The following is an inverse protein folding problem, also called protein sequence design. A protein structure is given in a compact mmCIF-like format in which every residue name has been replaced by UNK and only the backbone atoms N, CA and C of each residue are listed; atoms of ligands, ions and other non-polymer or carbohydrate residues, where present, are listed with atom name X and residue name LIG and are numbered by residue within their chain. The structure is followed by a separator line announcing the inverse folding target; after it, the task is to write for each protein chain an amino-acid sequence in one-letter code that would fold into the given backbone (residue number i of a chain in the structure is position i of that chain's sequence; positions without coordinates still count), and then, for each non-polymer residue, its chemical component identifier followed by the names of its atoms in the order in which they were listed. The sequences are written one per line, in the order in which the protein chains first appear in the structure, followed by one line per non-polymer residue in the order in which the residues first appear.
data_IF_350371837219
#
_entry.id   IF_350371837219
#
_cell.length_a   1.000
_cell.length_b   1.000
_cell.length_c   1.000
_cell.angle_alpha   90.00
_cell.angle_beta   90.00
_cell.angle_gamma   90.00
#
_symmetry.space_group_name_H-M   'P 1'
#
loop_
_entity.id
_entity.type
_entity.pdbx_description
1 polymer ?
#
# COMPACT_ATOMS: atom_id res chain seq x y z
N UNK A 1 10.94 -40.18 11.08
CA UNK A 1 11.57 -39.01 10.17
C UNK A 1 9.53 -38.95 9.50
N UNK A 2 9.54 -37.40 9.81
CA UNK A 2 8.39 -36.99 9.68
C UNK A 2 8.39 -37.02 8.08
N UNK A 3 7.47 -37.62 7.33
CA UNK A 3 7.30 -37.38 5.49
C UNK A 3 6.90 -35.78 5.66
N UNK A 4 7.62 -35.05 4.71
CA UNK A 4 7.71 -33.92 4.36
C UNK A 4 6.62 -34.02 3.55
N UNK A 5 5.88 -32.98 3.29
CA UNK A 5 4.72 -33.07 2.29
C UNK A 5 4.71 -31.93 1.22
N UNK A 6 5.17 -32.36 0.20
CA UNK A 6 5.58 -31.63 -0.99
C UNK A 6 4.81 -30.90 -1.46
N UNK A 7 3.18 -31.17 -1.19
CA UNK A 7 2.37 -30.51 -2.02
C UNK A 7 2.10 -29.35 -0.96
N UNK A 8 2.09 -29.32 -0.10
CA UNK A 8 1.70 -28.35 1.25
C UNK A 8 3.06 -27.53 1.03
N UNK A 9 4.28 -27.66 0.84
CA UNK A 9 5.27 -26.94 0.84
C UNK A 9 4.95 -25.94 -0.49
N UNK A 10 4.39 -26.79 -2.02
CA UNK A 10 3.99 -25.66 -3.17
C UNK A 10 3.44 -25.13 -2.92
N UNK A 11 1.94 -25.30 -2.08
CA UNK A 11 1.11 -24.41 -2.19
C UNK A 11 1.46 -23.43 -1.18
N UNK A 12 1.83 -23.36 -0.24
CA UNK A 12 2.52 -22.16 0.91
C UNK A 12 3.22 -21.41 -0.02
N UNK A 13 4.47 -21.92 -0.43
CA UNK A 13 5.46 -21.10 -1.64
C UNK A 13 4.51 -20.01 -3.06
N UNK A 14 3.15 -20.67 -3.07
CA UNK A 14 2.38 -19.75 -4.08
C UNK A 14 2.04 -19.04 -3.27
N UNK A 15 1.02 -19.36 -2.22
CA UNK A 15 0.56 -18.32 -1.74
C UNK A 15 1.29 -17.11 -1.08
N UNK A 16 2.51 -17.45 -0.42
CA UNK A 16 3.38 -16.68 -0.12
C UNK A 16 4.65 -15.43 -1.21
N UNK A 17 3.93 -15.89 -2.60
CA UNK A 17 4.54 -15.41 -3.64
C UNK A 17 3.79 -14.50 -4.40
N UNK A 18 1.62 -14.57 -4.26
CA UNK A 18 1.15 -14.45 -4.43
C UNK A 18 0.64 -12.86 -3.69
N UNK A 19 0.29 -13.09 -1.91
CA UNK A 19 0.86 -12.09 -1.18
C UNK A 19 1.56 -11.38 -1.65
N UNK A 20 3.25 -11.34 -2.10
CA UNK A 20 3.98 -10.73 -1.47
C UNK A 20 4.09 -9.73 -2.91
N UNK A 21 3.69 -10.53 -4.22
CA UNK A 21 3.41 -9.41 -4.97
C UNK A 21 2.06 -8.72 -4.94
N UNK A 22 1.58 -8.53 -4.45
CA UNK A 22 0.29 -7.84 -4.07
C UNK A 22 0.76 -6.27 -3.03
N UNK A 23 1.65 -7.10 -1.67
CA UNK A 23 1.87 -6.20 -0.97
C UNK A 23 3.20 -5.01 -2.08
N UNK A 24 3.71 -5.81 -2.98
CA UNK A 24 4.54 -4.84 -4.13
C UNK A 24 3.73 -3.66 -4.41
N UNK A 25 2.64 -4.17 -5.35
CA UNK A 25 1.77 -3.48 -5.88
C UNK A 25 1.28 -2.14 -5.33
N UNK A 26 0.92 -2.63 -4.00
CA UNK A 26 0.48 -1.48 -2.94
C UNK A 26 0.90 -0.97 -2.25
N UNK A 27 2.64 -1.33 -2.11
CA UNK A 27 3.84 -0.06 -1.84
C UNK A 27 4.07 0.58 -2.98
N UNK A 28 4.00 0.70 -4.30
CA UNK A 28 4.03 1.01 -5.58
C UNK A 28 2.86 2.00 -5.25
N UNK A 29 1.72 1.95 -5.57
CA UNK A 29 0.81 2.40 -5.43
C UNK A 29 1.07 4.04 -4.13
N UNK A 30 1.34 3.37 -2.57
CA UNK A 30 1.58 3.89 -1.59
C UNK A 30 2.57 4.86 -1.63
N UNK A 31 3.89 5.24 -2.48
CA UNK A 31 4.96 6.08 -3.36
C UNK A 31 4.57 6.76 -4.02
N UNK A 32 3.44 6.31 -4.80
CA UNK A 32 2.52 7.56 -5.53
C UNK A 32 1.91 8.24 -5.06
N UNK A 33 0.73 7.68 -4.19
CA UNK A 33 0.37 8.88 -3.26
C UNK A 33 1.15 9.93 -2.85
N UNK A 34 2.11 9.67 -1.72
CA UNK A 34 3.20 10.45 -1.38
C UNK A 34 3.74 11.53 -2.20
N UNK A 35 4.17 11.09 -3.43
CA UNK A 35 3.85 12.50 -4.67
C UNK A 35 3.51 12.98 -4.50
N UNK A 36 1.68 12.71 -4.52
CA UNK A 36 0.55 13.78 -4.76
C UNK A 36 0.63 14.18 -3.48
N UNK A 37 1.30 14.24 -2.67
CA UNK A 37 1.07 14.58 -1.42
C UNK A 37 2.29 15.97 -1.06
N UNK A 38 3.25 15.72 -1.75
CA UNK A 38 4.24 16.83 -2.00
C UNK A 38 3.94 17.70 -3.04
N UNK A 39 3.58 16.93 -4.17
CA UNK A 39 3.40 17.79 -5.06
C UNK A 39 1.62 18.77 -4.29
N UNK A 40 0.79 18.03 -4.11
CA UNK A 40 -0.70 19.06 -3.70
C UNK A 40 0.29 20.03 -2.93
N UNK A 41 1.71 19.86 -1.51
CA UNK A 41 1.73 21.03 -0.66
C UNK A 41 2.26 22.17 -1.90
N UNK A 42 4.04 21.65 -2.44
CA UNK A 42 3.86 22.50 -3.49
C UNK A 42 3.25 23.54 -4.46
N UNK A 43 2.17 22.99 -4.94
CA UNK A 43 1.15 23.79 -5.81
C UNK A 43 0.38 24.79 -4.92
N UNK A 44 0.14 24.63 -3.36
CA UNK A 44 -0.56 25.49 -2.45
C UNK A 44 0.87 26.89 -2.16
N UNK A 45 2.01 26.36 -1.94
CA UNK A 45 2.83 26.68 -1.49
C UNK A 45 3.43 27.80 -2.60
N UNK A 46 3.13 27.53 -3.98
CA UNK A 46 2.89 28.03 -5.56
C UNK A 46 1.86 29.47 -5.81
N UNK A 47 0.88 29.39 -4.48
CA UNK A 47 -0.55 30.05 -4.71
C UNK A 47 -1.27 29.69 -5.86
N UNK A 48 -0.96 28.48 -6.69
CA UNK A 48 -1.59 27.61 -7.91
C UNK A 48 -2.50 27.30 -7.48
N UNK A 49 -3.20 26.36 -6.18
CA UNK A 49 -4.55 25.97 -5.60
C UNK A 49 -5.02 26.90 -4.20
N UNK A 50 -6.41 26.95 -4.21
CA UNK A 50 -6.86 27.47 -2.96
C UNK A 50 -6.68 26.26 -1.61
N UNK A 51 -6.73 27.50 -0.09
CA UNK A 51 -6.37 26.72 1.16
C UNK A 51 -7.35 25.47 0.80
N UNK A 52 -8.78 25.65 0.44
CA UNK A 52 -9.60 24.53 0.65
C UNK A 52 -9.51 23.30 -0.07
N UNK A 53 -8.98 24.10 -1.67
CA UNK A 53 -8.50 22.78 -2.12
C UNK A 53 -7.83 21.79 -1.75
N UNK A 54 -6.28 22.80 -1.05
CA UNK A 54 -5.22 21.88 -0.38
C UNK A 54 -5.58 21.11 0.53
N UNK A 55 -6.74 21.77 1.23
CA UNK A 55 -7.04 20.81 2.87
C UNK A 55 -8.13 19.79 1.96
N UNK A 56 -8.90 20.00 1.67
CA UNK A 56 -9.82 18.88 0.47
C UNK A 56 -8.73 18.03 -0.09
N UNK A 57 -7.82 17.73 -0.67
CA UNK A 57 -6.50 17.47 -1.64
C UNK A 57 -6.14 16.35 -0.51
N UNK A 58 -5.52 16.72 1.07
CA UNK A 58 -5.00 16.30 1.68
C UNK A 58 -5.84 15.39 2.73
N UNK A 59 -6.74 15.62 2.93
CA UNK A 59 -7.36 14.88 3.55
C UNK A 59 -8.05 13.67 2.66
N UNK A 60 -8.14 13.82 1.50
CA UNK A 60 -8.76 12.70 0.86
C UNK A 60 -7.01 11.83 0.76
N UNK A 61 -6.08 12.21 0.15
CA UNK A 61 -4.69 11.36 -0.01
C UNK A 61 -4.58 10.98 1.00
N UNK A 62 -4.36 11.40 2.41
CA UNK A 62 -4.10 10.68 3.56
C UNK A 62 -5.09 9.61 4.21
N UNK A 63 -6.42 9.59 3.53
CA UNK A 63 -7.58 8.81 3.81
C UNK A 63 -7.15 7.48 2.62
N UNK A 64 -6.46 8.12 1.41
CA UNK A 64 -6.37 6.63 0.80
C UNK A 64 -4.64 5.82 0.94
N UNK A 65 -3.86 6.84 1.40
CA UNK A 65 -2.64 6.02 1.74
C UNK A 65 -2.93 5.20 3.07
N UNK A 66 -4.03 5.87 3.93
CA UNK A 66 -3.97 4.82 5.08
C UNK A 66 -4.88 3.60 4.74
N UNK A 67 -5.50 3.86 3.88
CA UNK A 67 -6.53 2.45 3.11
C UNK A 67 -5.58 1.31 3.22
N UNK A 68 -4.35 2.09 1.94
CA UNK A 68 -3.28 0.92 1.38
C UNK A 68 -2.63 0.39 2.50
N UNK A 69 -2.13 0.97 3.48
CA UNK A 69 -1.22 0.84 4.78
C UNK A 69 -1.59 -0.30 5.50
N UNK A 70 -3.41 -0.02 5.76
CA UNK A 70 -4.15 -0.91 6.08
C UNK A 70 -4.05 -2.59 5.22
N UNK A 71 -4.11 -2.51 3.98
CA UNK A 71 -4.47 -3.43 3.43
C UNK A 71 -3.41 -4.64 3.55
N UNK A 72 -1.70 -3.75 3.52
CA UNK A 72 -0.68 -4.36 2.97
C UNK A 72 -0.76 -4.95 4.81
N UNK A 73 -1.25 -4.44 5.74
CA UNK A 73 -0.71 -4.62 6.88
C UNK A 73 -1.46 -6.32 7.32
N UNK A 74 -3.31 -6.10 6.65
CA UNK A 74 -3.55 -7.38 6.57
C UNK A 74 -2.67 -8.79 5.91
N UNK A 75 -2.29 -8.38 4.31
CA UNK A 75 -1.64 -9.53 3.59
C UNK A 75 -0.37 -9.84 4.14
N UNK A 76 0.81 -9.10 5.28
CA UNK A 76 1.21 -9.55 6.01
C UNK A 76 0.90 -10.12 6.86
N UNK A 77 -0.59 -9.90 7.51
CA UNK A 77 -0.57 -10.88 8.37
C UNK A 77 -0.96 -12.96 7.99
N UNK A 78 -2.04 -12.54 7.12
CA UNK A 78 -2.36 -13.53 5.95
C UNK A 78 -1.27 -14.43 5.64
N UNK A 79 0.52 -13.89 5.69
CA UNK A 79 1.25 -14.71 4.81
C UNK A 79 1.86 -15.11 6.26
N UNK A 80 1.71 -14.79 7.59
CA UNK A 80 2.18 -15.10 8.20
C UNK A 80 1.33 -16.32 9.36
N UNK A 81 0.05 -16.41 8.40
CA UNK A 81 -0.93 -17.68 9.15
C UNK A 81 -0.90 -19.17 8.19
#
# INVERSE_FOLDING_TARGET
MKKINLEQIQEASRRIFEISSEIHLLQDELENLLSLIDKNSLEYQKGKISREVFESNEKRLKKESALRIKKINQLVREGLE
#
